data_IF_272371505674
#
_entry.id   IF_272371505674
#
_cell.length_a   1.000
_cell.length_b   1.000
_cell.length_c   1.000
_cell.angle_alpha   90.00
_cell.angle_beta   90.00
_cell.angle_gamma   90.00
#
_symmetry.space_group_name_H-M   'P 1'
#
loop_
_entity.id
_entity.type
_entity.pdbx_description
1 polymer ?
#
# COMPACT_ATOMS: atom_id res chain seq x y z
N UNK A 1 11.99 -1.47 17.25
CA UNK A 1 12.38 -3.10 16.59
C UNK A 1 12.72 -2.41 15.20
N UNK A 2 13.58 -1.75 14.61
CA UNK A 2 14.52 -0.68 13.89
C UNK A 2 15.68 -0.29 13.74
N UNK A 3 16.05 -0.34 15.06
CA UNK A 3 17.45 0.29 15.71
C UNK A 3 18.38 0.18 14.75
N UNK A 4 18.33 -0.51 14.14
CA UNK A 4 19.51 -0.98 12.74
C UNK A 4 19.27 0.15 11.56
N UNK A 5 18.15 -0.30 11.50
CA UNK A 5 17.75 1.18 10.24
C UNK A 5 17.89 2.22 10.74
N UNK A 6 17.45 2.76 11.66
CA UNK A 6 16.81 4.11 12.31
C UNK A 6 18.96 4.61 12.38
N UNK A 7 19.41 3.99 13.08
CA UNK A 7 20.93 3.78 13.01
C UNK A 7 21.85 4.19 11.56
N UNK A 8 21.61 3.18 10.53
CA UNK A 8 21.75 3.70 9.11
C UNK A 8 21.30 4.74 8.46
N UNK A 9 20.01 5.37 8.64
CA UNK A 9 19.29 6.09 8.20
C UNK A 9 20.20 7.98 8.83
N UNK A 10 20.12 7.95 10.06
CA UNK A 10 21.24 9.07 10.83
C UNK A 10 22.40 8.78 10.59
N UNK A 11 23.36 7.94 9.99
CA UNK A 11 24.34 8.19 9.13
C UNK A 11 24.73 8.29 8.21
N UNK A 12 23.78 8.20 7.07
CA UNK A 12 23.82 8.48 5.79
C UNK A 12 22.91 9.27 4.88
N UNK A 13 21.65 10.00 6.15
CA UNK A 13 21.20 11.36 5.92
C UNK A 13 21.76 12.27 7.20
N UNK A 14 20.97 13.45 6.87
CA UNK A 14 20.87 14.60 7.88
C UNK A 14 20.31 14.42 9.15
N UNK A 15 19.39 13.38 8.83
CA UNK A 15 17.81 13.26 10.30
C UNK A 15 18.63 12.51 11.43
N UNK A 16 18.27 13.58 12.14
CA UNK A 16 18.68 13.30 13.77
C UNK A 16 17.07 11.63 14.16
N UNK A 17 17.77 11.11 15.28
CA UNK A 17 17.21 9.60 15.42
C UNK A 17 15.98 9.31 15.56
N UNK A 18 14.99 10.80 16.16
CA UNK A 18 13.36 10.56 16.12
C UNK A 18 12.79 11.32 14.71
N UNK A 19 13.52 11.76 13.68
CA UNK A 19 13.16 11.71 12.67
C UNK A 19 12.96 10.59 11.78
N UNK A 20 14.27 10.43 12.07
CA UNK A 20 14.58 8.69 11.13
C UNK A 20 13.91 7.80 11.62
N UNK A 21 12.88 7.75 12.91
CA UNK A 21 12.35 6.68 13.49
C UNK A 21 10.71 7.27 12.78
N UNK A 22 10.60 8.13 12.86
CA UNK A 22 9.21 8.59 12.14
C UNK A 22 9.14 8.37 10.84
N UNK A 23 10.17 8.32 9.98
CA UNK A 23 10.27 8.20 8.38
C UNK A 23 10.01 6.88 8.48
N UNK A 24 10.77 5.93 9.16
CA UNK A 24 10.54 4.59 9.31
C UNK A 24 9.11 4.26 9.82
N UNK A 25 8.62 4.60 10.65
CA UNK A 25 7.24 4.04 10.82
C UNK A 25 6.47 4.41 10.20
N UNK A 26 6.18 5.94 9.47
CA UNK A 26 5.31 6.70 8.05
C UNK A 26 5.47 5.34 6.98
N UNK A 27 6.95 5.30 6.58
CA UNK A 27 7.22 4.12 5.36
C UNK A 27 6.76 2.36 6.01
N UNK A 28 6.83 2.45 7.24
CA UNK A 28 5.77 1.00 7.76
C UNK A 28 4.62 1.26 7.75
N UNK A 29 3.96 1.87 8.10
CA UNK A 29 2.74 2.30 8.19
C UNK A 29 2.13 2.42 6.76
N UNK A 30 2.37 2.84 5.84
CA UNK A 30 2.66 2.97 4.60
C UNK A 30 2.29 2.10 3.72
N UNK A 31 3.06 0.68 4.09
CA UNK A 31 3.43 -0.93 3.88
C UNK A 31 2.43 -1.81 4.84
N UNK A 32 1.89 -1.12 5.56
CA UNK A 32 1.29 -2.11 6.66
C UNK A 32 -0.31 -2.36 6.28
N UNK A 33 -0.68 -1.17 5.36
CA UNK A 33 -1.87 -1.46 4.74
C UNK A 33 -1.93 -2.76 4.00
N UNK A 34 -2.30 -4.04 4.36
CA UNK A 34 -3.02 -5.33 3.80
C UNK A 34 -3.19 -5.17 1.93
N UNK A 35 -3.12 -6.14 1.43
CA UNK A 35 -3.99 -6.27 -0.08
C UNK A 35 -4.92 -6.00 0.02
N UNK A 36 -5.74 -6.37 1.04
CA UNK A 36 -7.45 -6.41 0.93
C UNK A 36 -7.82 -5.08 1.44
N UNK A 37 -6.91 -3.95 2.12
CA UNK A 37 -7.36 -2.46 2.69
C UNK A 37 -7.52 -1.98 1.72
N UNK A 38 -6.33 -2.50 1.14
CA UNK A 38 -5.78 -1.29 0.00
C UNK A 38 -6.63 -1.68 -1.22
N UNK A 39 -7.07 -2.16 -1.85
CA UNK A 39 -8.53 -2.80 -2.81
C UNK A 39 -9.47 -2.62 -2.18
N UNK A 40 -9.97 -2.47 -1.07
CA UNK A 40 -11.29 -2.04 -0.62
C UNK A 40 -11.36 -0.39 -0.33
N UNK A 41 -10.00 0.49 -0.42
CA UNK A 41 -9.96 1.61 -0.10
C UNK A 41 -9.83 2.39 -1.70
N UNK A 42 -9.10 2.01 -2.35
CA UNK A 42 -8.69 2.28 -3.59
C UNK A 42 -10.22 1.90 -4.73
N UNK A 43 -10.86 0.62 -4.45
CA UNK A 43 -12.48 0.49 -4.87
C UNK A 43 -13.62 1.83 -4.50
N UNK A 44 -13.55 1.94 -3.75
CA UNK A 44 -14.20 3.02 -2.86
C UNK A 44 -14.05 4.47 -3.51
N UNK A 45 -12.52 5.02 -3.73
CA UNK A 45 -12.05 6.06 -4.36
C UNK A 45 -12.27 6.06 -5.57
N UNK A 46 -12.12 4.97 -6.52
CA UNK A 46 -12.45 5.60 -7.88
C UNK A 46 -13.80 5.34 -7.89
N UNK A 47 -15.06 4.39 -7.15
CA UNK A 47 -16.19 4.71 -7.06
C UNK A 47 -16.50 5.86 -7.01
N UNK A 48 -16.07 6.49 -6.06
CA UNK A 48 -16.33 7.99 -5.68
C UNK A 48 -16.22 8.97 -6.76
N UNK A 49 -14.83 9.00 -7.56
CA UNK A 49 -14.66 9.50 -8.96
C UNK A 49 -15.62 8.93 -10.25
N UNK A 50 -16.98 8.44 -9.66
CA UNK A 50 -17.45 7.46 -10.75
C UNK A 50 -17.63 6.55 -12.10
N UNK A 51 -16.29 5.71 -11.80
CA UNK A 51 -15.52 5.21 -12.53
C UNK A 51 -16.64 3.89 -12.25
N UNK A 52 -16.86 2.92 -13.67
CA UNK A 52 -17.67 1.99 -13.42
C UNK A 52 -16.73 0.47 -13.01
N UNK A 53 -17.54 -0.93 -12.50
CA UNK A 53 -16.65 -1.54 -11.78
C UNK A 53 -15.57 -2.28 -12.54
N UNK A 54 -15.87 -2.36 -13.88
CA UNK A 54 -14.94 -3.33 -14.46
C UNK A 54 -13.49 -2.46 -15.10
N UNK A 55 -13.92 -0.67 -15.37
CA UNK A 55 -12.63 -0.46 -15.03
C UNK A 55 -12.14 -0.59 -13.77
N UNK A 56 -12.76 0.19 -12.51
CA UNK A 56 -12.34 -0.28 -11.17
C UNK A 56 -11.34 -1.15 -10.94
N UNK A 57 -11.89 -2.63 -11.77
CA UNK A 57 -10.91 -3.53 -11.10
C UNK A 57 -9.68 -3.69 -11.46
N UNK A 58 -9.81 -3.45 -13.43
CA UNK A 58 -8.72 -3.87 -14.27
C UNK A 58 -7.54 -2.39 -13.62
N UNK A 59 -7.95 -1.12 -12.85
CA UNK A 59 -7.11 -0.53 -12.80
C UNK A 59 -6.48 -0.64 -11.43
N UNK A 60 -7.03 -1.24 -10.20
CA UNK A 60 -6.67 -1.99 -9.28
C UNK A 60 -5.41 -3.21 -9.23
N UNK A 61 -6.06 -4.01 -10.68
CA UNK A 61 -5.05 -5.00 -11.00
C UNK A 61 -3.88 -4.37 -11.25
N UNK A 62 -4.02 -3.41 -12.01
CA UNK A 62 -2.44 -2.38 -12.55
C UNK A 62 -1.82 -1.87 -11.16
N UNK A 63 -2.64 -1.07 -10.20
CA UNK A 63 -2.06 -0.61 -9.37
C UNK A 63 -1.22 -1.47 -8.33
N UNK A 64 -1.62 -2.89 -8.35
CA UNK A 64 -1.06 -3.79 -7.42
C UNK A 64 0.03 -4.41 -7.49
N UNK A 65 0.52 -4.06 -9.14
CA UNK A 65 2.13 -4.04 -9.42
C UNK A 65 2.96 -3.58 -8.99
N UNK A 66 2.53 -2.45 -8.52
CA UNK A 66 3.82 -1.27 -7.79
C UNK A 66 3.50 -0.78 -6.67
N UNK A 67 3.30 -2.09 -6.18
CA UNK A 67 2.90 -1.82 -4.35
C UNK A 67 4.52 -2.56 -3.99
N UNK A 68 5.04 -2.12 -2.99
CA UNK A 68 6.46 -2.52 -2.35
C UNK A 68 6.67 -4.12 -2.00
N UNK A 69 5.21 -4.40 -1.18
CA UNK A 69 4.83 -5.57 -0.79
C UNK A 69 3.71 -6.28 -1.85
N UNK A 70 3.81 -6.75 -3.29
CA UNK A 70 3.02 -7.18 -4.33
C UNK A 70 2.70 -8.69 -3.91
N UNK A 71 1.19 -8.45 -3.74
CA UNK A 71 0.66 -9.68 -4.05
C UNK A 71 0.76 -10.76 -4.92
N UNK A 72 0.41 -12.13 -4.42
CA UNK A 72 0.52 -13.00 -6.06
C UNK A 72 -0.18 -12.47 -7.06
N UNK A 73 -0.33 -12.32 -8.20
CA UNK A 73 -1.43 -12.02 -9.23
C UNK A 73 -2.92 -12.60 -8.90
N UNK A 74 -3.91 -10.82 -8.35
CA UNK A 74 -5.20 -11.82 -8.03
C UNK A 74 -6.16 -11.64 -9.13
N UNK A 75 -6.78 -12.94 -9.24
CA UNK A 75 -7.82 -12.84 -10.58
C UNK A 75 -8.60 -12.05 -10.26
N UNK A 76 -9.34 -11.61 -11.08
CA UNK A 76 -11.09 -10.73 -10.57
C UNK A 76 -12.09 -11.03 -10.09
N UNK A 77 -11.93 -12.60 -10.05
CA UNK A 77 -13.08 -13.41 -9.13
C UNK A 77 -12.59 -12.87 -7.84
N UNK A 78 -10.97 -13.17 -7.53
CA UNK A 78 -10.36 -13.02 -6.11
C UNK A 78 -11.20 -11.04 -5.90
N UNK A 79 -10.63 -10.39 -6.39
CA UNK A 79 -10.75 -9.16 -6.30
C UNK A 79 -12.18 -8.46 -5.80
N UNK A 80 -13.09 -9.45 -6.67
CA UNK A 80 -14.84 -8.96 -6.26
C UNK A 80 -14.93 -9.54 -4.55
N UNK A 81 -14.33 -10.54 -4.51
CA UNK A 81 -14.24 -11.58 -3.40
C UNK A 81 -14.00 -10.41 -1.97
N UNK A 82 -13.27 -9.79 -2.47
CA UNK A 82 -12.28 -8.87 -1.12
C UNK A 82 -13.11 -7.91 -1.19
N UNK A 83 -14.18 -6.99 -2.04
CA UNK A 83 -14.59 -5.52 -2.07
C UNK A 83 -16.44 -6.51 -1.73
N UNK A 84 -16.46 -7.48 -1.90
CA UNK A 84 -18.16 -7.26 -1.92
C UNK A 84 -18.33 -8.90 -1.22
N UNK A 85 -17.01 -9.93 -0.95
CA UNK A 85 -17.37 -11.08 -0.46
C UNK A 85 -17.17 -10.83 1.40
#
# INVERSE_FOLDING_TARGET
MHDELVDHLTRSTPLNRGEALRVVQDVLAYFDETTEEFVRRRHRELQAQGLVNASIFERIEADLKYRAVAPPGLTLRQLRRIVYG
#
